data_IF_146644051054
#
_entry.id   IF_146644051054
#
_cell.length_a   1.000
_cell.length_b   1.000
_cell.length_c   1.000
_cell.angle_alpha   90.00
_cell.angle_beta   90.00
_cell.angle_gamma   90.00
#
_symmetry.space_group_name_H-M   'P 1'
#
loop_
_entity.id
_entity.type
_entity.pdbx_description
1 polymer ?
#
# COMPACT_ATOMS: atom_id res chain seq x y z
N UNK A 1 -34.65 -8.33 19.96
CA UNK A 1 -33.74 -8.26 18.57
C UNK A 1 -32.57 -7.43 18.07
N UNK A 2 -31.24 -8.19 19.04
CA UNK A 2 -30.23 -7.94 19.53
C UNK A 2 -28.76 -8.63 18.54
N UNK A 3 -29.59 -9.27 17.91
CA UNK A 3 -28.73 -9.94 16.46
C UNK A 3 -28.75 -9.97 14.92
N UNK A 4 -29.34 -8.24 14.73
CA UNK A 4 -29.44 -8.04 13.38
C UNK A 4 -27.57 -6.99 13.33
N UNK A 5 -27.52 -6.23 14.86
CA UNK A 5 -26.24 -5.37 14.75
C UNK A 5 -25.07 -5.73 14.53
N UNK A 6 -24.88 -6.76 14.71
CA UNK A 6 -23.35 -7.61 14.92
C UNK A 6 -23.36 -8.07 13.88
N UNK A 7 -24.48 -8.34 13.00
CA UNK A 7 -24.41 -9.16 11.67
C UNK A 7 -23.92 -8.21 10.37
N UNK A 8 -24.54 -7.20 10.41
CA UNK A 8 -24.18 -5.62 9.56
C UNK A 8 -22.81 -4.89 9.98
N UNK A 9 -22.63 -5.03 11.18
CA UNK A 9 -21.10 -4.89 11.23
C UNK A 9 -19.83 -5.43 11.08
N UNK A 10 -20.28 -6.49 10.70
CA UNK A 10 -19.34 -7.77 9.79
C UNK A 10 -19.71 -8.06 8.82
N UNK A 11 -20.12 -7.52 8.02
CA UNK A 11 -21.04 -7.53 6.69
C UNK A 11 -20.28 -6.09 6.14
N UNK A 12 -20.20 -5.00 6.14
CA UNK A 12 -19.40 -3.98 5.65
C UNK A 12 -18.09 -4.03 5.66
N UNK A 13 -16.96 -5.04 6.90
CA UNK A 13 -15.96 -5.55 7.05
C UNK A 13 -15.54 -6.41 5.70
N UNK A 14 -16.19 -7.35 5.78
CA UNK A 14 -16.37 -8.58 4.47
C UNK A 14 -16.09 -7.57 3.13
N UNK A 15 -17.46 -6.73 3.18
CA UNK A 15 -16.90 -6.54 2.07
C UNK A 15 -16.08 -6.06 1.34
N UNK A 16 -15.58 -4.97 2.09
CA UNK A 16 -14.45 -4.23 2.41
C UNK A 16 -13.11 -4.94 1.98
N UNK A 17 -13.04 -6.20 2.99
CA UNK A 17 -12.33 -7.41 2.58
C UNK A 17 -12.30 -7.78 1.26
N UNK A 18 -13.27 -7.82 0.90
CA UNK A 18 -13.10 -9.04 -0.94
C UNK A 18 -13.26 -7.77 -1.90
N UNK A 19 -13.54 -6.60 -1.72
CA UNK A 19 -13.38 -5.94 -2.58
C UNK A 19 -12.25 -4.99 -3.13
N UNK A 20 -11.05 -5.82 -3.00
CA UNK A 20 -9.72 -5.05 -3.39
C UNK A 20 -9.36 -5.98 -4.65
N UNK A 21 -8.20 -5.88 -5.25
CA UNK A 21 -7.69 -6.18 -6.47
C UNK A 21 -6.81 -7.95 -5.70
N UNK A 22 -6.55 -7.68 -4.64
CA UNK A 22 -6.10 -9.06 -3.56
C UNK A 22 -6.88 -9.86 -2.68
N UNK A 23 -7.15 -10.81 -3.13
CA UNK A 23 -8.03 -11.71 -2.09
C UNK A 23 -7.56 -11.69 -0.66
N UNK A 24 -8.05 -11.77 0.18
CA UNK A 24 -7.85 -12.16 1.34
C UNK A 24 -7.89 -13.82 1.46
N UNK A 25 -6.67 -14.10 2.22
CA UNK A 25 -7.16 -15.58 1.98
C UNK A 25 -6.65 -15.77 3.98
N UNK A 26 -6.64 -17.14 3.93
CA UNK A 26 -5.63 -17.80 4.60
C UNK A 26 -4.29 -17.76 5.55
N UNK A 27 -3.74 -17.57 6.45
CA UNK A 27 -2.15 -17.45 6.41
C UNK A 27 -1.52 -18.04 5.91
N UNK A 28 -2.12 -19.15 6.27
CA UNK A 28 -1.18 -20.96 5.72
C UNK A 28 -0.93 -21.22 4.42
N UNK A 29 -2.51 -20.50 3.41
CA UNK A 29 -2.31 -20.56 2.34
C UNK A 29 -2.56 -19.48 1.23
N UNK A 30 -1.59 -18.37 1.65
CA UNK A 30 -2.32 -17.19 0.91
C UNK A 30 -2.15 -16.20 -0.59
N UNK A 31 -1.63 -17.59 -1.68
CA UNK A 31 -1.16 -17.59 -2.85
C UNK A 31 -1.34 -16.36 -3.63
N UNK A 32 -0.97 -15.65 -4.12
CA UNK A 32 -1.05 -14.09 -4.98
C UNK A 32 -2.12 -13.16 -4.24
N UNK A 33 -2.04 -13.28 -2.47
CA UNK A 33 -2.90 -12.81 -1.50
C UNK A 33 -2.62 -12.11 -0.49
N UNK A 34 -3.62 -11.97 0.15
CA UNK A 34 -3.25 -11.17 1.60
C UNK A 34 -3.72 -11.87 2.73
N UNK A 35 -3.31 -11.88 3.76
CA UNK A 35 -3.85 -11.93 4.94
C UNK A 35 -3.54 -11.79 6.58
N UNK A 36 -4.32 -11.91 7.35
CA UNK A 36 -3.69 -11.91 9.33
C UNK A 36 -2.93 -13.09 9.66
N UNK A 37 -1.60 -12.59 9.44
CA UNK A 37 -0.52 -13.90 10.13
C UNK A 37 -1.00 -13.29 12.22
N UNK A 38 -0.25 -14.67 12.13
CA UNK A 38 -0.73 -14.61 14.10
C UNK A 38 0.37 -13.52 14.65
N UNK A 39 0.02 -13.01 15.53
CA UNK A 39 0.29 -11.79 16.09
C UNK A 39 1.46 -12.29 17.11
N UNK A 40 2.11 -13.83 17.58
CA UNK A 40 3.11 -14.32 18.41
C UNK A 40 4.13 -14.12 17.53
N UNK A 41 4.07 -13.84 16.14
CA UNK A 41 5.17 -14.17 15.25
C UNK A 41 6.29 -12.94 15.23
N UNK A 42 5.94 -11.43 15.59
CA UNK A 42 6.28 -10.41 16.09
C UNK A 42 6.44 -10.04 17.88
N UNK A 43 8.28 -10.30 17.72
CA UNK A 43 8.50 -9.83 19.12
C UNK A 43 8.43 -8.19 19.61
N UNK A 44 7.45 -7.62 20.46
CA UNK A 44 7.46 -6.42 20.86
C UNK A 44 8.25 -6.41 22.46
N UNK A 45 8.17 -4.83 22.98
CA UNK A 45 8.72 -4.86 24.41
C UNK A 45 7.61 -5.61 25.12
N UNK A 46 8.04 -6.32 26.47
CA UNK A 46 7.70 -6.90 27.12
C UNK A 46 7.47 -5.95 28.68
N UNK A 47 6.44 -6.35 29.57
CA UNK A 47 6.24 -5.29 31.06
C UNK A 47 7.45 -4.75 31.06
N UNK A 48 8.79 -5.32 31.39
CA UNK A 48 9.69 -4.65 32.23
C UNK A 48 10.75 -4.32 30.92
N UNK A 49 10.56 -4.10 29.50
CA UNK A 49 11.38 -3.90 28.53
C UNK A 49 12.77 -3.11 29.26
N UNK A 50 12.29 -1.80 29.78
CA UNK A 50 13.55 -0.81 29.83
C UNK A 50 14.59 -1.61 30.87
N UNK A 51 14.03 -2.15 31.90
CA UNK A 51 14.87 -2.46 32.98
C UNK A 51 15.63 -3.66 32.46
N UNK A 52 15.08 -4.38 31.57
CA UNK A 52 15.82 -6.20 31.37
C UNK A 52 15.92 -6.08 29.78
N UNK A 53 15.71 -5.57 28.71
CA UNK A 53 15.33 -5.58 27.41
C UNK A 53 14.78 -7.17 26.68
N UNK A 54 13.70 -7.27 27.36
CA UNK A 54 13.32 -8.48 27.46
C UNK A 54 12.28 -8.28 26.56
N UNK A 55 12.10 -9.08 25.51
CA UNK A 55 10.95 -8.75 24.50
C UNK A 55 10.05 -10.32 24.27
N UNK A 56 8.52 -10.11 24.42
CA UNK A 56 7.82 -11.10 24.22
C UNK A 56 7.14 -10.99 23.06
N UNK A 57 6.04 -12.07 22.54
CA UNK A 57 5.35 -12.40 21.62
C UNK A 57 4.05 -11.20 21.94
N UNK A 58 3.85 -10.71 20.20
CA UNK A 58 2.79 -9.49 20.80
C UNK A 58 1.46 -9.32 20.87
N UNK A 59 1.23 -11.15 20.83
CA UNK A 59 -0.27 -11.70 20.77
C UNK A 59 -1.56 -10.95 20.06
N UNK A 60 -2.26 -10.23 20.85
CA UNK A 60 -3.46 -10.04 19.91
C UNK A 60 -3.28 -8.34 19.24
N UNK A 61 -3.85 -7.77 18.07
CA UNK A 61 -4.05 -6.71 17.78
C UNK A 61 -5.01 -5.89 18.44
N UNK A 62 -4.16 -4.59 18.03
CA UNK A 62 -5.59 -3.17 18.83
C UNK A 62 -6.57 -3.17 17.57
N UNK A 63 -6.38 -3.46 16.53
CA UNK A 63 -7.20 -2.93 15.29
C UNK A 63 -7.36 -4.45 14.32
N UNK A 64 -9.00 -4.52 14.29
CA UNK A 64 -8.98 -5.36 13.01
C UNK A 64 -8.84 -4.58 11.95
N UNK A 65 -7.89 -5.96 11.05
CA UNK A 65 -7.93 -5.98 9.09
C UNK A 65 -9.28 -5.74 8.61
N UNK A 66 -9.31 -4.68 7.66
CA UNK A 66 -10.42 -3.68 7.08
C UNK A 66 -10.33 -3.89 5.24
N UNK A 67 -8.55 -3.88 5.36
CA UNK A 67 -8.71 -4.61 3.29
C UNK A 67 -7.23 -4.13 3.35
N UNK A 68 -7.09 -4.53 2.05
CA UNK A 68 -5.70 -4.39 1.23
C UNK A 68 -5.80 -3.52 0.06
N UNK A 69 -5.55 -2.50 -0.74
CA UNK A 69 -5.33 -2.58 -1.87
C UNK A 69 -4.06 -2.71 -2.39
N UNK A 70 -3.59 -3.58 -3.59
CA UNK A 70 -2.22 -3.32 -4.47
C UNK A 70 -2.33 -2.54 -5.55
N UNK A 71 -2.25 -1.43 -5.90
CA UNK A 71 -3.08 -0.26 -6.81
C UNK A 71 -1.32 -0.27 -7.62
N UNK A 72 -1.36 0.93 -9.09
CA UNK A 72 -0.59 1.75 -9.85
C UNK A 72 -1.01 2.16 -10.35
N UNK A 73 -0.50 3.54 -10.64
CA UNK A 73 -0.80 4.78 -11.48
C UNK A 73 0.40 5.24 -12.14
N UNK A 74 0.29 6.35 -13.21
CA UNK A 74 1.02 6.88 -13.44
C UNK A 74 2.09 8.14 -12.80
N UNK A 75 1.25 8.58 -11.91
CA UNK A 75 1.96 9.36 -10.84
C UNK A 75 1.73 8.63 -9.08
N UNK A 76 2.40 9.19 -8.38
CA UNK A 76 2.57 8.84 -6.29
C UNK A 76 1.22 8.94 -6.44
N UNK A 77 0.84 7.78 -5.69
CA UNK A 77 -0.58 7.64 -5.25
C UNK A 77 -0.56 7.88 -3.62
N UNK A 78 -1.57 9.06 -3.06
CA UNK A 78 -1.34 9.62 -1.62
C UNK A 78 -3.10 9.85 -1.38
N UNK A 79 -3.01 9.92 -0.58
CA UNK A 79 -4.14 10.68 0.34
C UNK A 79 -5.84 9.82 -0.07
N UNK A 80 -5.26 8.77 -0.46
CA UNK A 80 -6.31 7.72 -0.85
C UNK A 80 -7.97 7.70 -0.25
N UNK A 81 -7.73 7.85 1.46
CA UNK A 81 -9.16 8.31 1.95
C UNK A 81 -9.83 9.83 2.02
N UNK A 82 -8.72 10.38 1.17
CA UNK A 82 -9.77 11.91 0.87
C UNK A 82 -10.52 11.68 -0.25
N UNK A 83 -10.25 11.00 -1.19
CA UNK A 83 -10.98 10.70 -2.67
C UNK A 83 -12.73 9.64 -1.83
N UNK A 84 -13.43 10.84 -2.01
CA UNK A 84 -14.91 10.60 -1.40
C UNK A 84 -15.30 8.60 -2.59
N UNK A 85 -14.78 8.86 -3.70
CA UNK A 85 -14.98 7.75 -4.78
C UNK A 85 -14.39 6.40 -4.42
N UNK A 86 -13.06 6.64 -3.25
CA UNK A 86 -12.71 5.31 -3.00
C UNK A 86 -13.31 4.47 -2.13
N UNK A 87 -13.09 2.63 -2.88
CA UNK A 87 -13.87 2.11 -2.02
C UNK A 87 -14.21 2.14 -0.59
N UNK A 88 -13.30 2.24 0.11
CA UNK A 88 -12.69 2.42 1.32
C UNK A 88 -13.31 3.34 1.97
N UNK A 89 -13.39 4.48 1.52
CA UNK A 89 -13.83 5.83 1.85
C UNK A 89 -15.10 5.99 1.86
N UNK A 90 -15.98 5.37 0.59
CA UNK A 90 -17.25 5.11 0.89
C UNK A 90 -17.76 4.51 1.95
N UNK A 91 -17.42 2.77 1.66
CA UNK A 91 -17.78 2.05 2.87
C UNK A 91 -17.52 2.82 4.72
N UNK A 92 -16.59 3.79 4.62
CA UNK A 92 -16.45 4.66 6.19
C UNK A 92 -18.11 5.96 6.22
N UNK A 93 -17.80 6.26 5.11
CA UNK A 93 -19.11 7.59 4.67
C UNK A 93 -20.14 6.68 5.18
N UNK A 94 -20.38 5.08 4.43
CA UNK A 94 -21.95 4.67 4.64
C UNK A 94 -22.20 4.42 5.98
N UNK A 95 -21.35 3.59 6.80
CA UNK A 95 -21.26 3.15 7.72
C UNK A 95 -21.58 4.59 8.99
N UNK A 96 -20.82 5.38 8.46
CA UNK A 96 -20.80 6.99 9.27
C UNK A 96 -22.53 7.02 9.35
N UNK A 97 -23.10 6.90 7.86
CA UNK A 97 -24.38 7.69 7.76
C UNK A 97 -25.55 6.86 8.38
N UNK A 98 -25.19 5.61 8.82
CA UNK A 98 -25.92 4.51 9.55
C UNK A 98 -26.01 4.63 10.84
N UNK A 99 -25.16 5.78 11.29
CA UNK A 99 -24.58 6.41 12.67
C UNK A 99 -23.22 5.37 13.56
N UNK A 100 -23.07 4.56 12.59
CA UNK A 100 -21.84 4.32 13.27
C UNK A 100 -20.52 4.87 13.59
N UNK A 101 -19.32 4.94 14.44
CA UNK A 101 -18.20 5.73 14.32
C UNK A 101 -17.05 4.65 13.73
N UNK A 102 -17.23 4.45 13.04
CA UNK A 102 -15.54 3.10 12.56
C UNK A 102 -14.62 4.54 12.42
N UNK A 103 -13.25 4.17 12.91
CA UNK A 103 -12.01 4.98 13.01
C UNK A 103 -11.09 3.57 12.18
N UNK A 104 -11.08 4.21 10.61
CA UNK A 104 -9.98 3.57 9.67
C UNK A 104 -8.63 3.99 10.09
N UNK A 105 -7.36 2.60 10.40
CA UNK A 105 -5.97 3.43 9.71
C UNK A 105 -5.28 2.81 9.13
N UNK A 106 -5.21 3.96 7.62
CA UNK A 106 -4.46 2.94 6.27
C UNK A 106 -3.29 3.58 6.62
N UNK A 107 -2.46 2.33 5.99
CA UNK A 107 -0.94 2.77 6.03
C UNK A 107 -0.70 2.67 4.41
N UNK A 108 -0.51 3.20 3.70
CA UNK A 108 0.11 3.64 2.51
C UNK A 108 1.78 3.50 1.93
N UNK A 109 2.40 2.29 1.49
CA UNK A 109 3.89 2.13 1.27
C UNK A 109 3.95 2.70 0.14
N UNK A 110 4.37 3.68 -0.01
CA UNK A 110 4.55 4.06 -1.84
C UNK A 110 5.56 3.72 -2.54
N UNK A 111 5.48 3.34 -3.25
CA UNK A 111 6.75 2.63 -3.88
C UNK A 111 7.14 3.51 -5.47
N UNK A 112 7.75 4.23 -5.35
CA UNK A 112 8.01 5.12 -6.73
C UNK A 112 8.62 4.42 -7.95
N UNK A 113 8.39 3.77 -9.12
CA UNK A 113 9.46 3.62 -9.85
C UNK A 113 8.18 4.26 -11.24
N UNK A 114 8.93 3.55 -12.22
CA UNK A 114 7.94 3.77 -13.84
C UNK A 114 7.07 3.79 -13.49
N UNK A 115 6.22 2.64 -13.29
CA UNK A 115 4.90 2.88 -12.70
C UNK A 115 4.69 2.64 -11.03
N UNK A 116 4.04 3.78 -10.47
CA UNK A 116 4.13 4.35 -9.24
C UNK A 116 3.13 3.21 -8.63
N UNK A 117 3.41 2.06 -7.75
CA UNK A 117 2.99 1.35 -6.68
C UNK A 117 2.36 1.60 -5.55
N UNK A 118 1.41 1.22 -4.98
CA UNK A 118 1.01 1.47 -3.92
C UNK A 118 0.13 0.18 -2.68
N UNK A 119 1.20 -0.09 -1.74
CA UNK A 119 0.52 -0.99 -1.29
C UNK A 119 0.10 -0.29 0.23
N UNK A 120 -1.56 -0.80 0.16
CA UNK A 120 -2.31 -0.01 1.11
C UNK A 120 -2.95 -0.89 2.26
N UNK A 121 -2.63 -0.76 2.99
CA UNK A 121 -2.94 -1.50 4.54
C UNK A 121 -4.16 -0.66 5.43
N UNK A 122 -5.44 -1.71 5.04
CA UNK A 122 -6.40 -0.97 5.87
C UNK A 122 -7.15 -1.93 7.14
N UNK A 123 -6.72 -0.95 8.82
CA UNK A 123 -7.11 -1.03 9.43
C UNK A 123 -8.57 -0.84 10.31
N UNK A 124 -9.04 -1.27 11.17
CA UNK A 124 -10.62 -0.27 12.00
C UNK A 124 -10.49 -0.70 13.74
N UNK A 125 -10.86 0.51 13.75
CA UNK A 125 -11.24 0.37 14.68
C UNK A 125 -13.09 0.53 15.19
N UNK A 126 -13.97 0.10 15.82
CA UNK A 126 -15.23 -0.16 15.95
C UNK A 126 -15.61 0.77 16.96
N UNK A 127 -14.92 0.55 18.25
CA UNK A 127 -14.75 1.42 19.32
C UNK A 127 -13.85 2.57 19.16
N UNK A 128 -14.19 3.78 20.16
CA UNK A 128 -13.04 5.02 20.48
C UNK A 128 -11.61 4.14 21.12
N UNK A 129 -10.38 4.73 20.48
CA UNK A 129 -9.28 4.52 21.34
C UNK A 129 -9.51 4.82 22.99
N UNK A 130 -9.12 4.26 23.79
CA UNK A 130 -9.19 4.07 25.42
C UNK A 130 -8.33 5.44 25.77
N UNK A 131 -9.38 6.50 26.19
CA UNK A 131 -8.72 7.90 26.72
C UNK A 131 -7.56 7.50 27.67
N UNK A 132 -6.47 8.32 26.97
CA UNK A 132 -5.62 8.26 27.55
C UNK A 132 -4.32 7.40 27.64
N UNK A 133 -4.71 6.23 26.41
CA UNK A 133 -3.83 5.50 25.42
C UNK A 133 -2.93 5.44 24.94
N UNK A 134 -2.16 5.00 25.05
CA UNK A 134 -0.63 5.44 23.67
C UNK A 134 -1.13 5.59 22.48
N UNK A 135 -2.49 5.20 22.10
CA UNK A 135 -3.14 5.18 20.63
C UNK A 135 -3.80 6.35 20.94
N UNK A 136 -4.65 6.74 22.02
CA UNK A 136 -5.22 7.88 22.20
C UNK A 136 -4.08 9.32 21.97
N UNK A 137 -3.24 9.11 22.57
CA UNK A 137 -2.20 9.89 22.86
C UNK A 137 -1.42 9.95 21.15
N UNK A 138 -1.01 9.17 20.31
CA UNK A 138 -0.85 9.46 19.12
C UNK A 138 -1.53 10.03 17.88
N UNK A 139 -2.81 9.57 18.31
CA UNK A 139 -4.00 10.52 16.97
C UNK A 139 -3.93 11.79 17.84
N UNK A 140 -4.02 12.37 18.83
CA UNK A 140 -4.55 13.82 19.41
C UNK A 140 -2.99 14.38 19.09
N UNK A 141 -1.78 13.60 19.06
CA UNK A 141 -0.03 13.54 18.82
C UNK A 141 0.26 14.90 17.49
N UNK A 142 1.31 15.75 17.85
CA UNK A 142 1.85 16.23 17.01
C UNK A 142 2.86 15.37 16.01
N UNK A 143 3.17 16.08 15.01
CA UNK A 143 4.13 15.07 13.81
C UNK A 143 5.18 14.68 14.69
N UNK A 144 5.92 15.34 15.97
CA UNK A 144 6.97 15.08 16.37
C UNK A 144 6.89 13.67 16.95
N UNK A 145 5.56 13.54 17.90
CA UNK A 145 5.36 12.10 18.10
C UNK A 145 5.07 11.28 17.23
N UNK A 146 4.57 11.60 16.02
CA UNK A 146 4.15 10.66 15.22
C UNK A 146 5.26 10.16 14.90
N UNK A 147 6.59 10.97 14.12
CA UNK A 147 7.89 10.96 13.77
C UNK A 147 8.65 9.92 14.39
N UNK A 148 8.41 9.83 15.97
CA UNK A 148 9.13 9.35 16.54
C UNK A 148 8.93 7.91 17.00
N UNK A 149 7.15 7.80 16.88
CA UNK A 149 6.92 6.70 17.86
C UNK A 149 6.45 5.64 16.89
N UNK A 150 5.99 5.62 15.63
CA UNK A 150 5.32 4.76 14.49
C UNK A 150 5.86 3.78 13.86
N UNK A 151 6.05 2.61 14.11
CA UNK A 151 7.33 1.34 14.10
C UNK A 151 6.65 0.73 12.92
N UNK A 152 7.29 -0.20 12.10
CA UNK A 152 7.33 -1.14 11.04
C UNK A 152 8.07 -1.56 11.08
N UNK A 153 7.47 -3.42 11.42
CA UNK A 153 8.17 -4.58 11.71
C UNK A 153 7.82 -5.50 10.44
N UNK A 154 8.98 -5.88 9.87
CA UNK A 154 9.23 -6.92 8.87
C UNK A 154 9.60 -7.96 8.53
N UNK A 155 8.98 -9.34 8.35
CA UNK A 155 9.48 -10.38 8.63
C UNK A 155 9.06 -11.51 7.55
N UNK A 156 10.27 -11.59 6.80
CA UNK A 156 10.63 -12.45 5.08
C UNK A 156 9.85 -13.65 5.97
N UNK A 157 9.14 -13.93 5.54
CA UNK A 157 8.68 -15.64 5.42
C UNK A 157 9.16 -16.39 4.86
N UNK A 158 8.95 -16.08 3.57
CA UNK A 158 9.22 -17.07 2.27
C UNK A 158 10.27 -15.91 1.35
N UNK A 159 11.25 -16.61 1.08
CA UNK A 159 11.72 -15.80 0.02
C UNK A 159 13.27 -16.24 -0.51
N UNK A 160 14.30 -15.22 -1.49
CA UNK A 160 15.41 -15.58 -1.79
C UNK A 160 16.25 -15.01 -0.67
N UNK A 161 17.39 -15.70 -0.25
CA UNK A 161 18.15 -15.70 1.18
C UNK A 161 18.86 -14.08 0.54
N UNK A 162 18.79 -13.07 -0.29
CA UNK A 162 19.33 -12.29 -1.25
C UNK A 162 18.40 -11.26 -0.05
N UNK A 163 16.78 -11.34 -0.72
CA UNK A 163 16.24 -10.71 0.26
C UNK A 163 16.53 -10.17 1.51
N UNK A 164 16.34 -11.70 2.27
CA UNK A 164 16.10 -12.02 3.53
C UNK A 164 17.46 -10.92 4.26
N UNK A 165 18.45 -10.90 3.32
CA UNK A 165 19.69 -10.80 3.85
C UNK A 165 19.67 -8.83 3.74
N UNK A 166 19.61 -8.30 2.68
CA UNK A 166 18.79 -6.76 2.58
C UNK A 166 17.92 -6.01 3.39
N UNK A 167 16.81 -7.25 4.18
CA UNK A 167 15.74 -6.24 4.91
C UNK A 167 16.58 -6.70 5.92
N UNK A 168 17.29 -7.71 6.72
CA UNK A 168 17.83 -7.54 8.11
C UNK A 168 17.66 -6.75 9.45
N UNK A 169 18.84 -6.05 8.80
CA UNK A 169 18.93 -4.65 9.80
C UNK A 169 17.54 -4.00 9.75
N UNK A 170 17.23 -3.30 8.64
CA UNK A 170 15.75 -2.67 8.72
C UNK A 170 14.78 -3.26 8.62
N UNK A 171 14.49 -4.98 9.07
CA UNK A 171 13.28 -5.24 9.43
C UNK A 171 12.51 -4.67 10.91
N UNK A 172 13.21 -3.99 11.48
CA UNK A 172 12.64 -2.94 12.86
C UNK A 172 12.80 -1.97 11.91
N UNK A 173 12.18 -0.67 11.98
CA UNK A 173 12.37 0.88 11.54
C UNK A 173 11.08 1.34 12.42
N UNK A 174 11.53 2.67 13.04
CA UNK A 174 10.65 3.89 13.11
C UNK A 174 10.03 4.87 11.82
N UNK A 175 9.31 4.48 11.74
CA UNK A 175 9.00 5.03 10.11
C UNK A 175 9.32 6.40 10.13
N UNK A 176 9.32 7.51 10.44
CA UNK A 176 9.28 9.14 10.62
C UNK A 176 10.38 9.18 10.52
N UNK A 177 11.47 7.79 11.20
CA UNK A 177 12.81 8.40 11.54
C UNK A 177 13.70 8.22 10.23
N UNK A 178 13.15 6.91 9.65
CA UNK A 178 13.44 6.48 8.05
C UNK A 178 13.27 7.10 7.02
N UNK A 179 12.21 7.26 6.80
CA UNK A 179 11.47 7.81 5.83
C UNK A 179 10.60 8.86 6.09
N UNK A 180 9.95 9.58 4.69
CA UNK A 180 9.21 10.90 5.23
C UNK A 180 7.49 10.18 4.91
N UNK A 181 6.89 10.60 6.12
CA UNK A 181 5.63 10.55 6.22
C UNK A 181 5.08 11.49 5.81
N UNK A 182 3.66 11.31 5.26
CA UNK A 182 2.73 12.28 5.25
C UNK A 182 1.41 11.88 6.07
N UNK A 183 0.72 13.13 7.32
CA UNK A 183 -0.61 11.91 7.59
C UNK A 183 -1.71 13.06 7.24
N UNK A 184 -2.36 12.28 7.30
CA UNK A 184 -3.81 12.72 6.67
C UNK A 184 -5.02 12.43 7.02
N UNK A 185 -5.53 13.32 8.10
CA UNK A 185 -6.24 13.04 9.01
C UNK A 185 -7.65 13.36 8.59
N UNK A 186 -9.19 12.74 8.88
CA UNK A 186 -9.81 13.28 8.86
C UNK A 186 -10.94 12.63 9.88
N UNK A 187 -12.51 12.52 10.05
CA UNK A 187 -13.35 12.20 11.29
C UNK A 187 -13.22 11.14 11.91
N UNK A 188 -13.01 10.13 11.03
CA UNK A 188 -13.30 8.91 10.53
C UNK A 188 -12.23 8.10 10.75
N UNK A 189 -11.19 8.67 10.22
CA UNK A 189 -9.67 7.89 9.50
C UNK A 189 -8.31 8.64 10.16
N UNK A 190 -6.84 7.73 10.31
CA UNK A 190 -6.33 8.33 9.85
C UNK A 190 -5.27 7.69 8.64
N UNK A 191 -4.85 8.34 7.65
CA UNK A 191 -4.29 7.39 6.73
C UNK A 191 -2.47 7.78 6.65
N UNK A 192 -1.46 7.13 6.50
CA UNK A 192 0.06 7.37 6.86
C UNK A 192 0.59 6.99 5.11
N UNK A 193 0.88 7.75 4.55
CA UNK A 193 1.70 7.72 3.24
C UNK A 193 2.96 7.94 3.34
N UNK A 194 3.57 6.79 3.06
CA UNK A 194 4.88 6.28 3.81
C UNK A 194 5.93 6.44 2.36
N UNK A 195 6.49 7.51 1.64
CA UNK A 195 7.21 7.62 0.88
C UNK A 195 8.70 6.79 1.19
N UNK A 196 8.39 5.22 0.10
CA UNK A 196 9.89 4.37 0.31
C UNK A 196 11.00 5.47 -0.71
N UNK A 197 10.66 6.16 -1.82
CA UNK A 197 11.85 6.65 -2.58
C UNK A 197 12.57 7.65 -1.72
N UNK A 198 11.82 8.44 -0.53
CA UNK A 198 12.72 9.26 0.23
C UNK A 198 13.83 8.97 0.80
N UNK A 199 14.16 7.50 1.08
CA UNK A 199 15.26 7.06 1.55
C UNK A 199 16.32 6.29 0.45
N UNK A 200 17.50 6.45 -0.37
CA UNK A 200 18.32 5.43 -0.89
C UNK A 200 18.17 4.10 0.07
N UNK A 201 18.44 4.00 1.52
CA UNK A 201 18.77 2.28 1.68
C UNK A 201 17.13 1.80 1.19
N UNK A 202 16.21 2.22 2.04
CA UNK A 202 15.02 1.54 1.93
C UNK A 202 14.79 1.65 0.70
N UNK A 203 14.51 2.66 -0.62
CA UNK A 203 14.10 2.35 -1.63
C UNK A 203 14.71 1.53 -2.64
N UNK A 204 16.26 1.23 -2.53
CA UNK A 204 16.76 -0.10 -3.09
C UNK A 204 16.72 -1.28 -2.36
N UNK A 205 16.23 -1.18 -0.86
CA UNK A 205 15.81 -2.90 -0.27
C UNK A 205 14.58 -3.08 -0.95
N UNK A 206 13.27 -2.16 -0.96
CA UNK A 206 12.06 -2.87 -1.60
C UNK A 206 12.16 -2.88 -2.64
N UNK A 207 12.84 -2.13 -3.66
CA UNK A 207 13.43 -2.67 -4.75
C UNK A 207 13.09 -3.94 -5.68
N UNK A 208 14.67 -4.04 -4.65
CA UNK A 208 15.52 -5.74 -4.33
C UNK A 208 14.22 -6.88 -4.01
N UNK A 209 13.30 -6.51 -3.05
CA UNK A 209 12.06 -7.24 -2.35
C UNK A 209 11.01 -7.31 -4.29
N UNK A 210 10.60 -6.03 -4.66
CA UNK A 210 9.56 -6.06 -5.56
C UNK A 210 10.24 -6.81 -6.91
N UNK A 211 11.19 -7.09 -7.27
CA UNK A 211 12.04 -7.95 -8.13
C UNK A 211 11.63 -9.14 -7.70
N UNK A 212 11.43 -9.72 -6.92
CA UNK A 212 10.87 -11.07 -6.44
C UNK A 212 9.70 -11.26 -5.59
N UNK A 213 9.18 -9.94 -5.68
CA UNK A 213 7.34 -10.36 -5.04
C UNK A 213 6.50 -10.91 -5.53
N UNK A 214 6.15 -11.63 -6.12
CA UNK A 214 5.75 -12.88 -6.79
C UNK A 214 6.41 -14.24 -6.21
N UNK A 215 6.89 -14.70 -5.49
CA UNK A 215 7.86 -15.57 -4.54
C UNK A 215 8.04 -15.17 -3.52
N UNK A 216 8.08 -13.88 -2.91
CA UNK A 216 7.81 -14.04 -1.17
C UNK A 216 6.29 -13.71 -0.59
N UNK A 217 6.70 -14.19 0.28
CA UNK A 217 5.95 -13.81 1.14
C UNK A 217 6.30 -13.09 2.59
N UNK A 218 5.76 -12.05 2.77
CA UNK A 218 6.37 -10.87 3.99
C UNK A 218 5.13 -10.55 5.17
N UNK A 219 5.30 -10.70 6.03
CA UNK A 219 4.39 -9.97 7.43
C UNK A 219 5.20 -9.20 7.85
N UNK A 220 3.98 -7.82 8.17
CA UNK A 220 4.41 -6.72 7.73
C UNK A 220 3.23 -6.44 9.16
N UNK A 221 4.22 -5.19 10.70
CA UNK A 221 3.24 -5.38 11.73
C UNK A 221 3.23 -3.67 11.98
N UNK A 222 2.46 -3.15 12.23
CA UNK A 222 2.53 -1.50 12.77
C UNK A 222 2.49 -1.29 14.31
N UNK A 223 3.24 -0.93 14.74
CA UNK A 223 3.41 -0.74 16.63
C UNK A 223 3.44 0.77 16.93
N UNK A 224 3.08 1.38 17.63
CA UNK A 224 3.21 2.59 18.27
C UNK A 224 4.28 2.59 19.47
N UNK A 225 5.72 2.60 19.49
CA UNK A 225 6.80 2.36 20.12
C UNK A 225 6.38 2.88 21.64
N UNK A 226 6.35 1.99 22.38
CA UNK A 226 6.33 2.24 23.83
C UNK A 226 8.09 2.95 24.58
N UNK A 227 8.23 4.05 24.76
CA UNK A 227 8.90 4.93 25.28
C UNK A 227 8.80 5.70 27.06
N UNK A 228 7.78 4.88 27.45
CA UNK A 228 8.03 5.11 29.10
C UNK A 228 7.17 3.46 29.44
N UNK A 229 7.80 3.88 30.63
CA UNK A 229 7.32 1.94 31.51
C UNK A 229 5.57 2.18 31.68
N UNK A 230 4.80 3.05 31.89
CA UNK A 230 3.30 3.30 31.75
C UNK A 230 2.47 2.71 30.38
N UNK A 231 3.63 2.96 28.94
CA UNK A 231 3.47 2.03 27.43
C UNK A 231 3.84 0.97 27.60
N UNK A 232 4.14 0.41 28.54
CA UNK A 232 4.07 -1.38 28.47
C UNK A 232 3.25 -2.13 29.16
N UNK A 233 3.21 -3.13 28.67
CA UNK A 233 4.17 -3.66 27.40
C UNK A 233 3.34 -2.97 25.81
N UNK A 234 4.22 -3.16 24.84
CA UNK A 234 4.01 -2.47 24.09
C UNK A 234 3.11 -3.70 22.80
N UNK A 235 2.14 -3.06 22.44
CA UNK A 235 0.94 -3.67 21.62
C UNK A 235 1.27 -3.64 19.97
N UNK A 236 0.67 -4.83 18.95
CA UNK A 236 0.64 -4.31 17.78
C UNK A 236 -0.72 -3.00 17.95
N UNK A 237 -0.55 -2.52 16.44
CA UNK A 237 -1.96 -1.77 16.04
C UNK A 237 -2.98 -2.88 14.77
N UNK A 238 -2.17 -3.44 14.45
CA UNK A 238 -2.18 -4.07 13.21
C UNK A 238 -1.24 -5.37 12.38
N UNK A 239 -1.26 -5.86 11.82
CA UNK A 239 -0.27 -6.63 10.73
C UNK A 239 -1.08 -7.40 9.46
N UNK A 240 -0.29 -7.65 8.37
CA UNK A 240 -0.79 -7.71 7.38
C UNK A 240 0.63 -9.15 6.97
N UNK A 241 -0.50 -10.48 6.24
CA UNK A 241 0.67 -10.91 5.28
C UNK A 241 0.52 -10.39 3.64
N UNK A 242 1.63 -10.41 3.25
CA UNK A 242 1.02 -10.75 1.58
C UNK A 242 2.19 -11.57 1.18
N UNK A 243 1.18 -12.43 -0.21
CA UNK A 243 2.37 -13.57 -0.76
C UNK A 243 2.43 -13.51 -2.23
N UNK A 244 3.06 -13.55 -2.88
CA UNK A 244 3.90 -13.93 -4.12
C UNK A 244 2.48 -12.84 -4.83
N UNK A 245 2.51 -11.59 -4.92
CA UNK A 245 1.78 -11.34 -5.04
C UNK A 245 2.36 -10.30 -6.79
N UNK A 246 1.71 -10.54 -7.89
CA UNK A 246 2.27 -10.26 -8.76
C UNK A 246 2.08 -8.56 -8.92
N UNK A 247 3.30 -8.04 -10.08
CA UNK A 247 2.96 -6.46 -10.19
C UNK A 247 1.95 -6.45 -11.32
N UNK A 248 1.36 -7.48 -11.89
CA UNK A 248 0.57 -7.25 -12.79
C UNK A 248 -0.76 -7.40 -12.50
N UNK A 249 -1.45 -8.14 -11.13
CA UNK A 249 -2.30 -8.17 -10.36
C UNK A 249 -2.75 -6.80 -9.58
N UNK A 250 -1.87 -5.89 -9.80
CA UNK A 250 -1.92 -4.17 -8.93
C UNK A 250 -3.53 -3.66 -9.58
N UNK A 251 -4.10 -3.23 -9.57
CA UNK A 251 -5.26 -2.33 -10.05
C UNK A 251 -5.04 -1.20 -10.42
N UNK A 252 -5.58 -0.55 -11.76
CA UNK A 252 -5.32 0.99 -12.24
C UNK A 252 -5.86 1.90 -11.01
N UNK A 253 -5.03 2.75 -10.43
CA UNK A 253 -5.88 3.91 -9.99
C UNK A 253 -6.10 4.97 -10.78
N UNK A 254 -7.42 5.46 -10.92
CA UNK A 254 -7.81 6.47 -11.47
C UNK A 254 -7.92 7.66 -10.81
N UNK A 255 -7.03 8.56 -11.27
CA UNK A 255 -6.17 9.83 -10.57
C UNK A 255 -7.72 10.70 -10.52
N UNK A 256 -8.30 11.22 -9.42
CA UNK A 256 -9.41 12.12 -9.45
C UNK A 256 -9.11 12.83 -10.32
N UNK A 257 -10.45 13.61 -11.09
CA UNK A 257 -9.94 14.76 -12.37
C UNK A 257 -10.02 16.32 -11.48
N UNK A 258 -10.11 16.33 -10.25
CA UNK A 258 -9.44 17.71 -9.64
C UNK A 258 -7.69 17.81 -9.57
N UNK A 259 -7.06 16.60 -9.38
CA UNK A 259 -5.84 15.96 -9.65
C UNK A 259 -5.26 16.25 -11.06
N UNK A 260 -5.70 15.42 -11.96
CA UNK A 260 -5.93 15.95 -13.29
C UNK A 260 -5.23 17.22 -14.11
N UNK A 261 -5.92 18.10 -13.35
CA UNK A 261 -5.46 19.42 -13.79
C UNK A 261 -4.40 20.24 -13.29
N UNK A 262 -3.97 19.76 -12.72
CA UNK A 262 -2.41 20.17 -11.27
C UNK A 262 -1.47 19.38 -12.33
N UNK A 263 -1.93 18.12 -12.89
CA UNK A 263 -0.74 17.08 -13.50
C UNK A 263 -0.88 17.37 -15.25
N UNK A 264 -1.53 17.95 -15.49
CA UNK A 264 -1.60 18.32 -17.04
C UNK A 264 -0.56 19.17 -17.67
N UNK A 265 0.06 20.04 -16.79
CA UNK A 265 1.63 20.67 -16.67
C UNK A 265 2.40 20.09 -17.03
N UNK A 266 2.52 18.71 -16.43
CA UNK A 266 3.67 18.16 -16.17
C UNK A 266 4.30 16.42 -17.31
N UNK A 267 2.79 16.16 -17.73
CA UNK A 267 3.06 15.19 -18.87
C UNK A 267 3.00 15.96 -20.15
N UNK A 268 4.24 15.12 -21.19
CA UNK A 268 4.12 15.62 -22.86
C UNK A 268 2.99 15.04 -23.49
N UNK A 269 2.26 16.23 -23.40
CA UNK A 269 0.92 15.77 -24.52
C UNK A 269 0.53 14.77 -25.52
N UNK A 270 1.20 14.07 -26.13
CA UNK A 270 1.36 12.98 -26.34
C UNK A 270 1.13 11.59 -26.04
N UNK A 271 1.28 11.81 -24.87
CA UNK A 271 1.60 10.56 -23.91
C UNK A 271 -0.15 10.55 -23.48
N UNK A 272 -0.89 11.94 -23.41
CA UNK A 272 -2.08 12.10 -22.56
C UNK A 272 -3.20 11.27 -23.63
N UNK A 273 -2.62 11.76 -24.58
CA UNK A 273 -4.02 11.55 -26.36
C UNK A 273 -3.83 9.84 -26.75
N UNK A 274 -2.62 9.23 -26.15
CA UNK A 274 -2.38 7.82 -26.25
C UNK A 274 -3.21 6.92 -25.19
N UNK A 275 -2.96 7.71 -24.01
CA UNK A 275 -4.02 7.10 -23.17
C UNK A 275 -5.27 7.21 -22.96
N UNK A 276 -6.10 8.22 -23.75
CA UNK A 276 -7.31 8.64 -23.97
C UNK A 276 -7.71 7.61 -24.49
N UNK A 277 -7.31 7.64 -25.65
CA UNK A 277 -7.18 6.51 -26.43
C UNK A 277 -7.30 4.96 -26.48
N UNK A 278 -6.75 4.53 -25.14
CA UNK A 278 -6.47 3.17 -24.71
C UNK A 278 -7.83 3.00 -24.09
N UNK A 279 -8.32 3.89 -23.16
CA UNK A 279 -9.59 3.64 -22.35
C UNK A 279 -10.78 3.95 -22.91
N UNK A 280 -10.74 4.33 -24.56
CA UNK A 280 -11.90 4.29 -25.10
C UNK A 280 -12.24 3.51 -25.80
N UNK A 281 -11.55 2.45 -26.20
CA UNK A 281 -11.47 0.75 -26.73
C UNK A 281 -10.96 -0.61 -26.13
N UNK A 282 -11.73 -1.30 -25.15
CA UNK A 282 -11.47 -2.22 -24.59
C UNK A 282 -11.72 -3.83 -25.70
N UNK A 283 -11.15 -3.84 -26.98
CA UNK A 283 -12.15 -4.28 -28.10
C UNK A 283 -11.42 -4.51 -29.68
N UNK A 284 -10.05 -4.99 -30.05
CA UNK A 284 -10.55 -6.19 -30.81
C UNK A 284 -8.84 -6.49 -31.21
N UNK A 285 -9.12 -7.59 -31.53
CA UNK A 285 -7.99 -8.53 -31.70
C UNK A 285 -6.97 -8.58 -32.94
N UNK A 286 -5.84 -8.56 -33.29
CA UNK A 286 -5.18 -8.86 -34.19
C UNK A 286 -5.14 -9.10 -35.43
N UNK A 287 -5.43 -9.35 -36.84
CA UNK A 287 -5.07 -9.96 -37.72
C UNK A 287 -4.64 -8.95 -39.56
N UNK A 288 -3.95 -9.80 -39.62
CA UNK A 288 -2.88 -8.89 -41.09
C UNK A 288 -3.62 -8.78 -42.26
N UNK A 289 -3.08 -7.53 -42.64
CA UNK A 289 -3.27 -7.11 -43.80
C UNK A 289 -3.85 -7.73 -45.15
N UNK A 290 -4.72 -6.78 -46.34
CA UNK A 290 -3.79 -6.80 -47.57
C UNK A 290 -3.08 -5.60 -48.67
N UNK A 291 -2.48 -5.67 -49.41
CA UNK A 291 -2.08 -5.07 -49.92
C UNK A 291 -2.65 -4.37 -51.33
N UNK A 292 -2.47 -2.98 -52.00
CA UNK A 292 -2.16 -2.90 -53.23
C UNK A 292 -1.76 -1.24 -53.39
N UNK A 293 -0.42 -0.66 -53.69
CA UNK A 293 -0.09 -0.69 -55.51
C UNK A 293 -0.53 0.39 -55.96
N UNK A 294 0.31 1.24 -56.67
CA UNK A 294 0.09 2.62 -57.98
C UNK A 294 -0.15 4.21 -56.95
N UNK A 295 0.73 5.18 -57.54
CA UNK A 295 2.23 4.96 -58.68
C UNK A 295 2.25 6.37 -59.21
N UNK A 296 3.44 6.88 -59.27
CA UNK A 296 4.22 7.69 -60.22
C UNK A 296 5.08 8.14 -59.18
N UNK A 297 6.77 8.36 -59.54
CA UNK A 297 7.02 7.73 -60.69
C UNK A 297 7.61 9.05 -61.27
N UNK A 298 8.73 9.85 -60.65
CA UNK A 298 9.46 10.56 -62.32
C UNK A 298 11.56 10.07 -61.67
N UNK A 299 11.63 9.59 -63.17
CA UNK A 299 13.14 9.29 -63.03
C UNK A 299 13.90 10.64 -63.56
N UNK A 300 15.10 10.42 -63.27
CA UNK A 300 16.33 10.66 -63.57
C UNK A 300 17.45 9.90 -63.54
N UNK A 301 18.13 9.33 -64.13
CA UNK A 301 19.22 8.56 -64.07
C UNK A 301 20.81 9.34 -64.21
N UNK A 302 21.63 8.72 -64.14
CA UNK A 302 22.81 7.96 -64.21
C UNK A 302 24.24 8.28 -63.25
N UNK A 303 24.40 7.11 -62.72
CA UNK A 303 25.30 5.99 -63.26
C UNK A 303 26.85 6.27 -63.14
N UNK A 304 27.43 5.36 -62.63
CA UNK A 304 29.37 4.84 -62.40
C UNK A 304 29.50 5.64 -61.34
N UNK A 305 30.73 5.03 -60.69
CA UNK A 305 31.11 3.83 -60.77
C UNK A 305 32.61 3.93 -59.94
N UNK A 306 33.75 2.93 -59.42
CA UNK A 306 34.88 2.59 -59.19
C UNK A 306 35.66 3.18 -57.88
N UNK A 307 35.67 2.21 -56.79
CA UNK A 307 37.05 2.02 -56.56
C UNK A 307 37.92 3.10 -55.54
N UNK A 308 38.49 2.30 -54.38
CA UNK A 308 39.78 2.56 -54.10
C UNK A 308 40.04 3.75 -53.58
N UNK A 309 40.56 4.13 -52.65
CA UNK A 309 41.05 4.44 -51.34
C UNK A 309 40.94 4.87 -50.10
#
# INVERSE_FOLDING_TARGET
MACSDGEAEHQWIQNVKSGGAVPCLPPENCPNGWATPPGDTFMVRGPEYFATKAKIPGGEYLLKPLGVDWIKGPVKICEVLKNRNHRVRKAIDEEVSHGNKPFVWAFNLQLPSKENYSAIFYFVSLEPAPEGSLMDQFLKGDDALRKSRLKLIANIVKGPWIVRKAVGEQAICILGRALSCKYVEGSNFIEVDVDIGSSIVANAIVHLAFGYVATLTIDLAFVIESQAESELPERLLGAVRFSELSPGSAGVYEVPSEEQQEIAPILPSRLWRSFSQLLQNPGNSMQPSPSSENTNGNFHKEDAGNSDN
#
